data_IF_149598361162
#
_entry.id   IF_149598361162
#
_cell.length_a   1.000
_cell.length_b   1.000
_cell.length_c   1.000
_cell.angle_alpha   90.00
_cell.angle_beta   90.00
_cell.angle_gamma   90.00
#
_symmetry.space_group_name_H-M   'P 1'
#
loop_
_entity.id
_entity.type
_entity.pdbx_description
1 polymer ?
#
# COMPACT_ATOMS: atom_id res chain seq x y z
N UNK A 1 15.98 17.68 8.89
CA UNK A 1 16.02 16.55 10.35
C UNK A 1 15.55 15.17 9.81
N UNK A 2 16.44 14.36 9.88
CA UNK A 2 16.17 13.08 9.99
C UNK A 2 15.26 12.16 10.60
N UNK A 3 14.02 11.95 10.29
CA UNK A 3 12.93 11.61 11.08
C UNK A 3 12.94 10.42 12.00
N UNK A 4 13.13 10.63 13.27
CA UNK A 4 13.62 9.02 14.44
C UNK A 4 13.28 7.99 14.00
N UNK A 5 13.70 6.79 13.72
CA UNK A 5 13.36 5.49 13.61
C UNK A 5 11.95 4.94 13.96
N UNK A 6 11.28 5.03 15.08
CA UNK A 6 10.08 5.04 15.77
C UNK A 6 9.12 6.01 14.98
N UNK A 7 9.51 7.27 14.44
CA UNK A 7 8.16 7.66 13.54
C UNK A 7 8.52 7.16 12.08
N UNK A 8 9.86 6.76 11.20
CA UNK A 8 9.70 6.21 10.03
C UNK A 8 9.14 4.71 10.16
N UNK A 9 8.96 4.18 11.50
CA UNK A 9 8.33 2.44 11.67
C UNK A 9 6.55 2.86 11.76
N UNK A 10 6.56 4.17 12.17
CA UNK A 10 4.99 4.30 12.42
C UNK A 10 4.30 4.62 10.76
N UNK A 11 4.87 5.32 10.36
CA UNK A 11 4.93 5.88 8.87
C UNK A 11 4.54 4.93 7.81
N UNK A 12 5.26 3.84 7.96
CA UNK A 12 5.95 2.60 7.43
C UNK A 12 4.30 1.80 7.32
N UNK A 13 4.29 1.84 8.78
CA UNK A 13 2.63 0.79 9.37
C UNK A 13 1.27 1.82 8.89
N UNK A 14 1.30 2.76 9.16
CA UNK A 14 0.44 3.79 8.40
C UNK A 14 -0.34 3.37 6.93
N UNK A 15 1.27 3.80 6.18
CA UNK A 15 1.10 3.41 4.80
C UNK A 15 0.74 1.98 4.49
N UNK A 16 1.46 1.29 4.70
CA UNK A 16 0.92 -0.31 5.10
C UNK A 16 -0.90 -0.46 5.07
N UNK A 17 -1.00 0.16 6.08
CA UNK A 17 -2.56 -0.37 6.61
C UNK A 17 -3.82 0.68 5.47
N UNK A 18 -3.04 1.49 5.19
CA UNK A 18 -3.65 2.69 4.00
C UNK A 18 -3.42 1.79 2.81
N UNK A 19 -3.11 1.39 2.11
CA UNK A 19 -2.01 0.64 0.97
C UNK A 19 -3.38 -0.82 0.81
N UNK A 20 -3.07 -1.59 1.83
CA UNK A 20 -3.79 -2.65 1.98
C UNK A 20 -5.68 -2.26 1.99
N UNK A 21 -6.42 -1.09 2.57
CA UNK A 21 -7.05 -0.22 2.22
C UNK A 21 -7.74 -0.99 0.93
N UNK A 22 -6.66 0.32 0.04
CA UNK A 22 -7.27 0.49 -1.20
C UNK A 22 -7.03 -0.47 -1.95
N UNK A 23 -6.34 -1.90 -1.88
CA UNK A 23 -6.23 -3.24 -2.71
C UNK A 23 -7.80 -3.43 -2.62
N UNK A 24 -8.32 -3.43 -1.10
CA UNK A 24 -9.78 -4.23 -0.59
C UNK A 24 -10.91 -3.39 -1.41
N UNK A 25 -10.53 -2.05 -1.31
CA UNK A 25 -11.61 -1.27 -2.74
C UNK A 25 -11.57 -1.38 -4.01
N UNK A 26 -10.41 -1.82 -4.12
CA UNK A 26 -10.22 -1.67 -5.71
C UNK A 26 -10.78 -3.31 -6.31
N UNK A 27 -10.42 -4.34 -5.24
CA UNK A 27 -10.95 -5.72 -5.36
C UNK A 27 -12.33 -5.44 -5.71
N UNK A 28 -13.31 -5.00 -4.49
CA UNK A 28 -14.62 -4.61 -4.75
C UNK A 28 -15.30 -4.16 -6.14
N UNK A 29 -14.39 -3.06 -6.40
CA UNK A 29 -14.39 -2.31 -7.81
C UNK A 29 -14.76 -3.14 -9.02
N UNK A 30 -13.65 -4.23 -8.80
CA UNK A 30 -13.66 -4.86 -10.16
C UNK A 30 -14.45 -6.30 -9.97
N UNK A 31 -15.23 -6.30 -8.93
CA UNK A 31 -15.97 -7.00 -8.65
C UNK A 31 -17.45 -6.72 -9.06
N UNK A 32 -17.94 -5.78 -9.00
CA UNK A 32 -19.34 -5.05 -9.02
C UNK A 32 -19.30 -3.96 -10.01
N UNK A 33 -18.32 -3.71 -10.57
CA UNK A 33 -18.54 -2.33 -11.74
C UNK A 33 -18.15 -3.15 -13.16
N UNK A 34 -19.26 -2.37 -14.05
CA UNK A 34 -19.47 -3.39 -15.49
C UNK A 34 -18.72 -2.32 -16.23
N UNK A 35 -18.19 -0.93 -16.29
CA UNK A 35 -17.58 0.07 -16.69
C UNK A 35 -16.44 -0.34 -17.15
N UNK A 36 -16.19 -0.42 -18.09
CA UNK A 36 -14.39 -0.95 -18.50
C UNK A 36 -13.79 0.39 -18.34
N UNK A 37 -13.76 1.48 -17.97
CA UNK A 37 -13.21 2.55 -17.53
C UNK A 37 -12.70 2.61 -15.74
N UNK A 38 -13.22 2.20 -15.25
CA UNK A 38 -13.59 1.60 -13.50
C UNK A 38 -12.77 0.69 -13.07
N UNK A 39 -13.43 -0.34 -14.53
CA UNK A 39 -12.05 -1.61 -14.21
C UNK A 39 -10.25 -1.47 -14.20
N UNK A 40 -10.47 -0.67 -15.91
CA UNK A 40 -8.96 -0.58 -16.12
C UNK A 40 -8.26 0.47 -14.89
N UNK A 41 -8.78 1.53 -14.46
CA UNK A 41 -8.71 2.16 -12.85
C UNK A 41 -8.32 1.54 -11.75
N UNK A 42 -8.98 0.91 -11.60
CA UNK A 42 -9.11 0.12 -10.47
C UNK A 42 -8.00 -1.01 -10.49
N UNK A 43 -7.72 -1.82 -11.62
CA UNK A 43 -6.05 -2.46 -12.31
C UNK A 43 -5.13 -1.52 -12.00
N UNK A 44 -5.16 -0.44 -12.68
CA UNK A 44 -3.50 0.35 -12.58
C UNK A 44 -3.55 0.38 -11.08
N UNK A 45 -4.63 0.90 -9.96
CA UNK A 45 -4.57 1.44 -8.93
C UNK A 45 -4.02 0.52 -8.16
N UNK A 46 -4.84 -1.00 -8.52
CA UNK A 46 -4.41 -2.23 -7.38
C UNK A 46 -2.95 -2.54 -7.72
N UNK A 47 -1.77 -2.35 -9.00
CA UNK A 47 -0.89 -2.53 -9.08
C UNK A 47 0.15 -1.73 -8.61
N UNK A 48 -0.02 -0.02 -8.15
CA UNK A 48 0.46 0.89 -7.57
C UNK A 48 0.52 0.70 -6.18
N UNK A 49 -0.69 -0.13 -5.24
CA UNK A 49 -0.39 -0.25 -4.24
C UNK A 49 -0.03 -1.42 -3.66
N UNK A 50 -0.16 -2.18 -4.59
CA UNK A 50 0.90 -3.71 -4.49
C UNK A 50 2.55 -3.36 -4.22
N UNK A 51 2.69 -2.18 -5.29
CA UNK A 51 4.52 -1.72 -5.31
C UNK A 51 4.88 -1.13 -4.09
N UNK A 52 3.37 -0.07 -3.32
CA UNK A 52 3.78 0.44 -1.92
C UNK A 52 4.04 -0.81 -1.02
N UNK A 53 3.10 -1.42 -0.56
CA UNK A 53 2.99 -2.86 -0.07
C UNK A 53 4.47 -3.33 0.56
N UNK A 54 4.63 -3.96 -0.73
CA UNK A 54 6.18 -4.08 -0.79
C UNK A 54 7.20 -3.54 -0.79
N UNK A 55 7.34 -1.90 -0.65
CA UNK A 55 8.29 -1.42 -0.13
C UNK A 55 7.84 -0.92 1.36
N UNK A 56 6.93 -0.54 1.44
CA UNK A 56 6.62 -0.36 3.35
C UNK A 56 6.99 -2.51 4.19
N UNK A 57 7.22 -2.75 3.71
CA UNK A 57 7.29 -4.19 4.33
C UNK A 57 8.58 -4.53 3.88
N UNK A 58 9.36 -3.81 2.99
CA UNK A 58 10.82 -3.86 2.81
C UNK A 58 11.32 -2.98 3.66
N UNK A 59 11.30 -1.90 3.42
CA UNK A 59 11.03 -0.80 4.69
C UNK A 59 10.83 -1.42 6.63
N UNK A 60 9.95 -2.09 6.74
CA UNK A 60 10.12 -2.68 7.69
C UNK A 60 10.76 -3.96 8.36
N UNK A 61 10.79 -4.53 7.17
CA UNK A 61 12.13 -5.50 7.74
C UNK A 61 13.44 -4.45 7.81
N UNK A 62 13.85 -3.83 7.12
CA UNK A 62 15.26 -3.16 7.00
C UNK A 62 15.07 -2.75 8.38
N UNK A 63 14.33 -1.67 8.68
CA UNK A 63 14.47 -0.97 9.83
C UNK A 63 14.35 -1.82 11.07
N UNK A 64 13.94 -3.00 10.78
CA UNK A 64 13.91 -4.38 12.10
C UNK A 64 15.07 -4.82 12.18
N UNK A 65 16.17 -5.17 11.37
CA UNK A 65 17.47 -5.68 10.81
C UNK A 65 18.05 -4.44 11.74
N UNK A 66 17.99 -3.62 11.50
CA UNK A 66 19.17 -2.44 11.92
C UNK A 66 18.85 -2.64 13.33
N UNK A 67 17.73 -3.57 14.72
CA UNK A 67 17.47 -3.20 16.06
C UNK A 67 18.47 -4.00 16.58
#
# INVERSE_FOLDING_TARGET
>A
MLKSRKERLTAAIISLIISIAFVVLDIFNIMTKESNTALILSISSLLVFWTFIVIDIYVLYKLKKEA
#
